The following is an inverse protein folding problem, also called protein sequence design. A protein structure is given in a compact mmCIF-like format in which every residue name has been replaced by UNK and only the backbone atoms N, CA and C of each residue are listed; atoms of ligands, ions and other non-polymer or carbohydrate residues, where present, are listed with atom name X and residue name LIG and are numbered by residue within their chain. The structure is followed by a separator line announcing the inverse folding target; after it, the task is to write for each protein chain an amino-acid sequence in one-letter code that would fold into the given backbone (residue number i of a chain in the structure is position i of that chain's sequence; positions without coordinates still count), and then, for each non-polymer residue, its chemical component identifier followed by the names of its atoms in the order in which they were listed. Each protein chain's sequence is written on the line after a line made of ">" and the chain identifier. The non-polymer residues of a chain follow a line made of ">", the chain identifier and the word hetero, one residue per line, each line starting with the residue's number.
data_IF_506247063652
#
_entry.id   IF_506247063652
#
_cell.length_a   1.000
_cell.length_b   1.000
_cell.length_c   1.000
_cell.angle_alpha   90.00
_cell.angle_beta   90.00
_cell.angle_gamma   90.00
#
_symmetry.space_group_name_H-M   'P 1'
#
loop_
_entity.id
_entity.type
_entity.pdbx_description
1 polymer ?
#
# COMPACT_ATOMS: atom_id res chain seq x y z
N UNK A 1 -17.87 -8.13 -13.44
CA UNK A 1 -16.90 -6.67 -13.24
C UNK A 1 -17.00 -5.77 -13.26
N UNK A 2 -17.19 -4.39 -12.44
CA UNK A 2 -17.51 -3.14 -12.89
C UNK A 2 -16.33 -1.78 -13.26
N UNK A 3 -15.85 -1.81 -14.56
CA UNK A 3 -14.84 -1.06 -14.86
C UNK A 3 -15.00 0.14 -14.41
N UNK A 4 -15.69 0.92 -14.20
CA UNK A 4 -16.15 2.57 -14.21
C UNK A 4 -16.09 2.27 -12.16
N UNK A 5 -16.81 1.70 -11.18
CA UNK A 5 -16.71 1.06 -10.15
C UNK A 5 -15.02 1.13 -10.08
N UNK A 6 -14.10 0.39 -10.20
CA UNK A 6 -13.16 0.30 -9.95
C UNK A 6 -12.01 1.51 -10.77
N UNK A 7 -12.28 2.17 -11.65
CA UNK A 7 -11.93 3.41 -11.92
C UNK A 7 -12.21 5.12 -10.99
N UNK A 8 -13.12 5.12 -10.40
CA UNK A 8 -13.43 5.31 -9.20
C UNK A 8 -13.10 5.77 -7.81
N UNK A 9 -12.66 4.20 -7.64
CA UNK A 9 -11.96 3.78 -6.36
C UNK A 9 -10.42 4.06 -6.60
N UNK A 10 -9.91 3.89 -7.62
CA UNK A 10 -8.33 4.26 -7.70
C UNK A 10 -8.08 5.42 -8.08
N UNK A 11 -9.21 6.68 -8.76
CA UNK A 11 -9.28 8.00 -8.46
C UNK A 11 -9.34 8.36 -7.20
N UNK A 12 -10.05 7.46 -5.91
CA UNK A 12 -10.06 8.07 -5.07
C UNK A 12 -9.13 7.83 -3.79
N UNK A 13 -8.22 6.79 -4.54
CA UNK A 13 -6.63 5.96 -3.74
C UNK A 13 -6.22 7.25 -3.29
N UNK A 14 -5.03 6.85 -2.00
CA UNK A 14 -4.19 7.62 -1.55
C UNK A 14 -3.20 7.88 -2.61
N UNK A 15 -2.80 7.03 -3.71
CA UNK A 15 -1.61 7.58 -4.47
C UNK A 15 -2.00 7.97 -5.83
N UNK A 16 -3.61 7.86 -5.97
CA UNK A 16 -3.47 8.14 -7.35
C UNK A 16 -4.81 9.37 -7.57
N UNK A 17 -5.03 10.10 -6.16
CA UNK A 17 -6.35 11.09 -5.50
C UNK A 17 -5.34 12.38 -6.83
N UNK A 18 -6.52 13.22 -7.16
CA UNK A 18 -6.36 14.20 -7.92
C UNK A 18 -5.53 14.08 -9.16
N UNK A 19 -5.19 12.99 -10.06
CA UNK A 19 -4.82 12.62 -11.30
C UNK A 19 -5.71 13.50 -12.00
N UNK A 20 -5.52 14.00 -13.17
CA UNK A 20 -6.06 14.37 -14.29
C UNK A 20 -6.63 12.85 -15.33
N UNK A 21 -7.69 12.85 -15.48
CA UNK A 21 -8.75 11.61 -16.36
C UNK A 21 -8.07 10.93 -17.08
N UNK A 22 -6.94 11.82 -17.79
CA UNK A 22 -6.08 10.90 -18.83
C UNK A 22 -5.04 10.33 -18.60
N UNK A 23 -4.14 10.93 -17.02
CA UNK A 23 -3.28 10.21 -16.62
C UNK A 23 -3.89 9.46 -15.63
N UNK A 24 -5.00 9.51 -15.24
CA UNK A 24 -5.69 7.96 -14.71
C UNK A 24 -6.07 6.54 -15.51
N UNK A 25 -6.78 7.19 -16.84
CA UNK A 25 -7.04 5.77 -18.01
C UNK A 25 -4.82 5.31 -17.89
N UNK A 26 -3.77 6.05 -17.88
CA UNK A 26 -2.56 5.49 -18.22
C UNK A 26 -2.62 4.97 -17.54
N UNK A 27 -2.74 4.77 -15.47
CA UNK A 27 -2.73 4.16 -14.59
C UNK A 27 -3.26 3.15 -14.47
N UNK A 28 -4.83 2.97 -14.86
CA UNK A 28 -5.53 2.17 -15.09
C UNK A 28 -5.18 0.72 -16.60
N UNK A 29 -4.91 1.56 -17.47
CA UNK A 29 -4.11 0.61 -18.68
C UNK A 29 -2.80 -0.29 -18.05
N UNK A 30 -1.93 0.48 -17.12
CA UNK A 30 -0.72 -0.60 -16.74
C UNK A 30 -1.28 -1.16 -15.24
N UNK A 31 -2.43 -1.47 -14.69
CA UNK A 31 -2.86 -2.43 -13.55
C UNK A 31 -3.44 -3.76 -13.77
N UNK A 32 -3.07 -4.56 -13.13
CA UNK A 32 -3.56 -6.08 -13.11
C UNK A 32 -4.17 -6.42 -12.31
N UNK A 33 -5.49 -6.73 -12.58
CA UNK A 33 -6.64 -7.45 -11.42
C UNK A 33 -5.99 -8.74 -10.55
N UNK A 34 -6.03 -8.51 -9.74
CA UNK A 34 -5.37 -9.71 -8.26
C UNK A 34 -6.96 -10.05 -7.54
N UNK A 35 -7.28 -11.42 -7.62
CA UNK A 35 -8.70 -11.82 -6.91
C UNK A 35 -7.78 -13.18 -5.91
N UNK A 36 -7.97 -12.66 -4.79
CA UNK A 36 -7.37 -13.26 -3.20
C UNK A 36 -8.03 -14.06 -3.11
N UNK A 37 -8.08 -15.15 -2.36
CA UNK A 37 -8.68 -16.34 -1.53
C UNK A 37 -8.54 -15.45 -0.02
N UNK A 38 -9.83 -16.13 0.93
CA UNK A 38 -9.65 -15.78 2.01
C UNK A 38 -7.88 -16.24 3.06
N UNK A 39 -7.21 -15.37 3.80
CA UNK A 39 -6.08 -15.75 4.49
C UNK A 39 -4.78 -15.75 3.32
N UNK A 40 -4.85 -15.67 2.04
CA UNK A 40 -4.27 -15.57 1.23
C UNK A 40 -2.91 -14.59 1.21
N UNK A 41 -2.08 -14.88 1.59
CA UNK A 41 -0.45 -14.49 1.83
C UNK A 41 -0.48 -13.30 -0.05
N UNK A 42 0.19 -11.78 0.26
CA UNK A 42 -0.22 -10.82 -1.06
C UNK A 42 1.23 -10.53 -1.20
N UNK A 43 1.90 -9.78 0.54
CA UNK A 43 3.35 -9.61 0.37
C UNK A 43 3.63 -10.65 1.88
N UNK A 44 5.38 -10.74 1.39
CA UNK A 44 6.03 -11.08 2.58
C UNK A 44 6.87 -10.24 3.39
N UNK A 45 7.13 -10.31 4.84
CA UNK A 45 8.42 -9.58 5.15
C UNK A 45 9.64 -9.78 4.65
N UNK A 46 10.32 -9.37 4.06
CA UNK A 46 11.42 -9.14 4.08
C UNK A 46 11.66 -10.14 2.66
N UNK A 47 10.91 -10.11 1.78
CA UNK A 47 10.99 -10.45 0.49
C UNK A 47 10.58 -8.93 -0.78
N UNK A 48 11.46 -9.19 -1.76
CA UNK A 48 10.47 -8.06 -2.59
C UNK A 48 9.47 -8.09 -3.57
N UNK A 49 8.89 -6.77 -2.86
CA UNK A 49 7.52 -6.23 -3.52
C UNK A 49 7.32 -6.79 -5.14
N UNK A 50 5.92 -6.76 -5.28
CA UNK A 50 6.02 -6.78 -6.89
C UNK A 50 5.54 -5.27 -7.81
N UNK A 51 5.01 -4.45 -6.60
CA UNK A 51 4.69 -3.25 -7.11
C UNK A 51 3.66 -2.03 -5.96
N UNK A 52 2.86 -1.88 -6.78
CA UNK A 52 1.57 -0.96 -5.26
C UNK A 52 0.67 -1.63 -5.57
N UNK A 53 -0.24 -2.32 -4.38
CA UNK A 53 -1.54 -2.38 -4.48
C UNK A 53 -2.46 -1.65 -3.91
N UNK A 54 -3.22 -1.58 -4.79
CA UNK A 54 -5.10 -0.57 -4.31
C UNK A 54 -6.19 -1.92 -3.96
N UNK A 55 -6.59 -1.69 -3.09
CA UNK A 55 -7.72 -2.38 -2.41
C UNK A 55 -8.68 -1.90 -3.32
N UNK A 56 -9.27 -2.26 -3.97
CA UNK A 56 -11.02 -2.78 -4.90
C UNK A 56 -11.90 -3.38 -4.18
N UNK A 57 -11.91 -4.52 -4.02
CA UNK A 57 -12.61 -4.87 -2.78
C UNK A 57 -12.44 -5.82 -1.70
N UNK A 58 -13.05 -5.81 -0.95
CA UNK A 58 -12.80 -6.87 0.09
C UNK A 58 -11.77 -6.04 1.27
N UNK A 59 -10.71 -6.68 2.17
CA UNK A 59 -9.83 -6.16 2.97
C UNK A 59 -8.47 -6.59 3.17
N UNK A 60 -7.45 -6.10 3.42
CA UNK A 60 -6.20 -6.78 3.28
C UNK A 60 -5.86 -5.98 5.06
N UNK A 61 -4.80 -7.21 5.66
CA UNK A 61 -4.31 -7.26 6.82
C UNK A 61 -3.00 -7.11 6.69
N UNK A 62 -2.33 -6.12 6.84
CA UNK A 62 -1.07 -5.97 7.14
C UNK A 62 -0.51 -6.07 8.58
N UNK A 63 0.40 -6.85 8.76
CA UNK A 63 1.30 -7.89 9.65
C UNK A 63 2.73 -7.63 10.19
N UNK A 64 2.89 -8.14 10.89
CA UNK A 64 4.01 -8.57 11.21
C UNK A 64 4.36 -10.05 11.43
N UNK A 65 4.90 -10.90 10.95
CA UNK A 65 4.38 -12.25 11.49
C UNK A 65 5.36 -12.88 12.42
N UNK A 66 5.24 -13.83 13.52
CA UNK A 66 6.23 -13.80 14.17
C UNK A 66 7.60 -14.41 13.81
N UNK A 67 7.68 -15.18 12.58
CA UNK A 67 9.35 -15.52 11.82
C UNK A 67 9.40 -14.14 10.93
N UNK A 68 9.77 -13.16 11.19
CA UNK A 68 10.56 -12.01 10.23
C UNK A 68 11.36 -11.83 9.20
N UNK A 69 11.58 -11.20 8.24
CA UNK A 69 12.36 -10.99 7.78
C UNK A 69 13.98 -10.91 8.40
N UNK A 70 15.25 -11.58 7.89
CA UNK A 70 16.52 -11.23 8.19
C UNK A 70 16.37 -11.74 9.65
N UNK A 71 15.83 -12.85 9.81
CA UNK A 71 16.01 -13.38 11.20
C UNK A 71 15.32 -13.27 12.54
N UNK A 72 14.62 -11.94 12.28
CA UNK A 72 13.98 -11.60 13.47
C UNK A 72 12.54 -12.50 13.76
N UNK A 73 12.88 -12.70 15.26
CA UNK A 73 11.43 -13.17 16.13
C UNK A 73 10.43 -12.65 16.86
N UNK A 74 9.43 -12.70 16.86
CA UNK A 74 8.59 -11.80 17.81
C UNK A 74 8.03 -13.06 18.61
N UNK A 75 7.30 -12.62 19.91
CA UNK A 75 6.70 -13.79 20.29
C UNK A 75 5.31 -13.88 19.72
N UNK A 76 4.50 -12.86 19.28
CA UNK A 76 3.41 -13.34 18.10
C UNK A 76 3.43 -12.64 17.06
N UNK A 77 2.50 -12.79 16.49
CA UNK A 77 2.35 -11.65 15.02
C UNK A 77 1.80 -10.51 15.46
N UNK A 78 2.47 -9.31 14.68
CA UNK A 78 1.65 -8.05 15.40
C UNK A 78 0.66 -7.97 13.79
N UNK A 79 -0.15 -7.59 14.21
CA UNK A 79 -1.23 -6.25 13.21
C UNK A 79 -0.94 -5.32 13.59
N UNK A 80 -0.60 -4.78 12.30
CA UNK A 80 -0.27 -2.86 11.93
C UNK A 80 -1.42 -2.55 11.74
N UNK A 81 -2.28 -2.83 10.75
CA UNK A 81 -3.36 -2.21 9.98
C UNK A 81 -4.51 -3.11 8.86
N UNK A 82 -5.61 -2.69 9.29
CA UNK A 82 -6.59 -2.80 7.96
C UNK A 82 -6.89 -2.26 7.36
N UNK A 83 -6.80 -2.75 5.88
CA UNK A 83 -6.91 -1.85 4.59
C UNK A 83 -8.03 -2.36 3.93
N UNK A 84 -9.43 -1.19 3.89
CA UNK A 84 -10.67 -1.61 3.10
C UNK A 84 -10.18 -0.58 1.49
N UNK A 85 -11.21 -0.71 0.87
CA UNK A 85 -11.22 -0.67 -0.72
C UNK A 85 -10.04 1.17 -0.86
N UNK A 86 -9.98 1.73 -1.65
CA UNK A 86 -9.18 2.61 -1.52
C UNK A 86 -7.51 2.87 -1.07
N UNK A 87 -7.46 1.65 -0.37
CA UNK A 87 -6.40 1.83 0.57
C UNK A 87 -5.24 1.46 -0.31
N UNK A 88 -3.94 1.76 -0.28
CA UNK A 88 -2.83 1.23 -1.31
C UNK A 88 -1.77 0.64 -0.02
N UNK A 89 -0.58 -0.45 -0.72
CA UNK A 89 0.28 -0.69 -0.03
C UNK A 89 1.22 -1.67 -0.99
N UNK A 90 2.63 -1.68 -0.37
CA UNK A 90 3.83 -2.26 -1.16
C UNK A 90 4.48 -0.68 -2.01
N UNK A 91 4.04 0.82 -1.74
CA UNK A 91 4.22 1.34 -2.21
C UNK A 91 6.02 1.79 -1.83
N UNK A 92 6.64 1.29 -0.89
CA UNK A 92 7.47 1.69 -0.67
C UNK A 92 8.61 0.93 -0.99
N UNK A 93 8.58 -0.29 -1.19
CA UNK A 93 9.50 -1.64 -2.03
C UNK A 93 9.11 -0.80 -3.64
N UNK A 94 8.86 -0.23 -3.87
CA UNK A 94 8.55 -0.21 -5.18
C UNK A 94 9.09 1.37 -5.94
N UNK A 95 9.45 1.92 -4.89
CA UNK A 95 10.09 3.23 -5.02
C UNK A 95 11.90 3.21 -4.40
N UNK A 96 11.87 2.70 -3.17
CA UNK A 96 13.22 2.32 -2.48
C UNK A 96 13.97 1.33 -3.10
N UNK A 97 13.48 -0.06 -3.60
CA UNK A 97 14.13 -1.10 -4.16
C UNK A 97 14.73 -2.10 -3.00
N UNK A 98 13.85 -1.41 -1.36
CA UNK A 98 13.79 -2.11 -0.16
C UNK A 98 13.06 -3.73 0.18
N UNK A 99 13.16 -4.72 0.50
CA UNK A 99 12.61 -5.42 0.55
C UNK A 99 11.50 -5.24 1.66
N UNK A 100 10.29 -5.77 1.27
CA UNK A 100 8.67 -5.52 1.88
C UNK A 100 9.19 -5.58 3.19
N UNK A 101 8.81 -4.18 4.06
CA UNK A 101 8.81 -4.08 5.70
C UNK A 101 8.26 -4.83 6.28
N UNK A 102 7.03 -5.69 5.98
CA UNK A 102 5.93 -6.07 6.51
C UNK A 102 4.98 -6.93 5.36
N UNK A 103 4.59 -8.18 6.20
CA UNK A 103 3.71 -8.89 5.13
C UNK A 103 2.02 -8.22 4.97
N UNK A 104 1.22 -9.06 4.41
CA UNK A 104 0.14 -8.69 3.76
C UNK A 104 -0.44 -9.69 3.73
N UNK A 105 -2.25 -9.77 4.08
CA UNK A 105 -2.75 -11.25 3.67
C UNK A 105 -4.40 -11.06 3.27
N UNK A 106 -4.99 -11.51 2.51
CA UNK A 106 -6.20 -11.33 2.67
C UNK A 106 -7.29 -11.64 3.98
N UNK A 107 -8.16 -10.54 4.08
CA UNK A 107 -8.73 -11.15 5.48
C UNK A 107 -9.87 -12.08 5.40
N UNK A 108 -10.58 -11.76 4.22
CA UNK A 108 -12.01 -12.30 3.02
C UNK A 108 -11.23 -12.87 1.60
N UNK A 109 -12.04 -13.33 0.88
CA UNK A 109 -12.02 -12.33 -0.33
C UNK A 109 -11.85 -11.38 -0.82
N UNK A 110 -11.42 -10.95 -1.55
CA UNK A 110 -10.81 -9.79 -2.35
C UNK A 110 -10.12 -9.32 -3.50
N UNK A 111 -10.56 -8.27 -4.15
CA UNK A 111 -9.90 -7.55 -5.71
C UNK A 111 -8.98 -6.52 -5.14
N UNK A 112 -7.96 -6.71 -5.75
CA UNK A 112 -6.63 -5.89 -5.68
C UNK A 112 -6.25 -5.02 -7.40
N UNK A 113 -6.02 -4.05 -7.39
CA UNK A 113 -5.79 -3.23 -8.74
C UNK A 113 -3.84 -3.52 -8.29
N UNK A 114 -3.12 -4.00 -8.95
CA UNK A 114 -1.74 -4.37 -8.78
C UNK A 114 -0.89 -3.10 -9.89
N UNK A 115 -0.59 -2.03 -9.69
CA UNK A 115 0.79 -1.23 -10.83
C UNK A 115 1.63 -2.12 -10.49
N UNK A 116 2.54 -3.63 -11.73
CA UNK A 116 3.89 -3.89 -11.29
C UNK A 116 4.73 -2.66 -10.92
N UNK A 117 5.88 -2.66 -10.61
CA UNK A 117 6.84 -2.04 -10.03
C UNK A 117 7.57 -1.21 -11.12
N UNK A 118 7.83 -2.41 -12.42
CA UNK A 118 8.49 -1.65 -13.24
C UNK A 118 7.91 -0.39 -14.37
N UNK A 119 6.10 -0.77 -14.33
CA UNK A 119 5.06 -0.02 -14.74
C UNK A 119 4.91 1.29 -13.96
N UNK A 120 5.07 0.83 -12.84
CA UNK A 120 4.79 2.14 -11.73
C UNK A 120 6.11 3.16 -11.39
N UNK A 121 7.10 3.23 -11.61
CA UNK A 121 8.39 3.89 -12.17
C UNK A 121 8.20 4.23 -13.56
N UNK A 122 8.23 3.85 -14.69
CA UNK A 122 7.63 4.27 -16.17
C UNK A 122 6.82 5.59 -15.88
N UNK A 123 6.07 4.99 -15.40
CA UNK A 123 4.70 6.02 -15.24
C UNK A 123 5.35 7.43 -14.47
N UNK A 124 5.83 6.99 -13.24
CA UNK A 124 6.70 8.12 -12.73
C UNK A 124 7.60 9.05 -13.27
N UNK A 125 8.75 8.36 -14.13
CA UNK A 125 9.97 9.01 -14.86
C UNK A 125 9.33 9.61 -16.01
N UNK A 126 8.38 9.09 -16.78
CA UNK A 126 7.88 9.70 -17.92
C UNK A 126 6.69 10.38 -18.23
N UNK A 127 6.11 10.35 -17.69
CA UNK A 127 4.49 11.03 -17.46
C UNK A 127 4.76 12.59 -16.21
N UNK A 128 5.19 12.95 -16.52
CA UNK A 128 5.63 14.37 -15.38
C UNK A 128 3.91 14.77 -14.81
N UNK A 129 2.98 14.74 -15.44
CA UNK A 129 1.87 14.88 -14.67
C UNK A 129 1.36 13.88 -13.73
N UNK A 130 1.62 13.00 -13.73
CA UNK A 130 1.53 11.39 -12.90
C UNK A 130 2.64 11.09 -11.89
N UNK A 131 3.79 11.70 -12.04
CA UNK A 131 4.96 11.67 -11.31
C UNK A 131 4.69 13.09 -10.42
N UNK A 132 4.80 14.48 -10.65
CA UNK A 132 4.03 15.10 -9.99
C UNK A 132 3.14 15.18 -9.07
N UNK A 133 1.85 14.61 -9.36
CA UNK A 133 0.95 14.38 -8.61
C UNK A 133 0.86 12.99 -7.62
N UNK A 134 1.55 11.67 -7.80
CA UNK A 134 1.97 10.84 -7.12
C UNK A 134 2.96 11.39 -5.76
N UNK A 135 3.71 11.96 -6.09
CA UNK A 135 4.95 12.19 -5.39
C UNK A 135 4.35 13.16 -4.19
N UNK A 136 3.58 13.93 -4.71
CA UNK A 136 2.95 14.76 -3.49
C UNK A 136 1.84 14.26 -3.03
N UNK A 137 1.15 13.27 -3.18
CA UNK A 137 0.26 12.69 -2.50
C UNK A 137 1.25 11.53 -1.86
N UNK A 138 1.88 10.66 -1.82
CA UNK A 138 2.95 9.72 -1.24
C UNK A 138 3.19 10.74 0.26
N UNK A 139 4.02 11.65 -0.30
CA UNK A 139 4.64 12.61 0.51
C UNK A 139 3.60 12.64 1.58
N UNK A 140 2.48 13.57 1.25
CA UNK A 140 1.37 14.16 2.41
C UNK A 140 1.09 12.35 3.16
N UNK A 141 0.63 11.39 2.67
CA UNK A 141 0.57 10.19 3.16
C UNK A 141 1.49 9.78 4.33
N UNK A 142 2.70 10.13 3.98
CA UNK A 142 4.02 9.36 4.55
C UNK A 142 4.58 10.48 5.95
N UNK A 143 4.39 11.66 5.77
CA UNK A 143 3.69 12.82 6.83
C UNK A 143 2.79 12.79 7.98
N UNK A 144 1.42 12.45 7.08
CA UNK A 144 0.81 12.00 7.68
C UNK A 144 0.92 10.53 8.69
N UNK A 145 1.51 9.54 8.34
CA UNK A 145 2.20 8.67 9.22
C UNK A 145 3.25 8.80 10.11
N UNK A 146 4.09 8.95 10.08
CA UNK A 146 5.14 10.01 10.97
C UNK A 146 4.49 10.86 12.02
N UNK A 147 3.70 12.01 11.90
CA UNK A 147 2.86 12.81 12.73
C UNK A 147 2.13 11.84 13.72
N UNK A 148 1.12 10.51 12.93
CA UNK A 148 0.67 9.81 14.09
C UNK A 148 1.32 8.43 14.84
N UNK A 149 2.59 8.29 14.47
CA UNK A 149 3.65 7.92 14.96
C UNK A 149 4.28 9.05 16.22
N UNK A 150 4.75 9.93 15.75
CA UNK A 150 5.32 10.76 16.91
C UNK A 150 3.93 10.96 18.16
N UNK A 151 2.83 10.98 18.17
CA UNK A 151 1.37 11.05 18.81
C UNK A 151 1.58 9.85 19.75
N UNK A 152 1.66 8.46 19.01
CA UNK A 152 1.84 6.95 19.47
C UNK A 152 2.83 7.33 20.63
N UNK A 153 4.11 7.68 20.24
CA UNK A 153 5.55 7.89 20.70
C UNK A 153 5.24 8.56 22.59
N UNK A 154 4.58 9.73 22.05
CA UNK A 154 4.25 10.94 23.48
C UNK A 154 3.93 10.30 24.13
N UNK A 155 2.47 9.42 23.91
CA UNK A 155 1.52 8.83 24.68
C UNK A 155 2.52 7.84 25.80
N UNK A 156 3.27 7.21 25.09
CA UNK A 156 4.23 5.88 26.03
C UNK A 156 5.17 6.91 26.49
N UNK A 157 5.10 7.84 26.77
CA UNK A 157 6.49 8.85 27.51
C UNK A 157 5.71 9.67 28.95
N UNK A 158 4.49 9.58 27.95
CA UNK A 158 3.30 10.77 29.15
C UNK A 158 3.02 9.78 30.08
N UNK A 159 2.59 8.80 30.16
CA UNK A 159 2.51 7.26 31.14
C UNK A 159 3.00 7.22 32.51
N UNK A 160 4.22 7.84 32.23
CA UNK A 160 5.55 7.82 33.62
C UNK A 160 5.80 9.09 34.48
N UNK A 161 4.88 9.52 34.42
CA UNK A 161 4.29 10.73 35.71
C UNK A 161 3.76 10.03 36.92
N UNK A 162 4.55 10.61 38.06
CA UNK A 162 4.40 10.27 39.13
C UNK A 162 2.92 11.46 39.37
#
# INVERSE_FOLDING_TARGET
>A
MDPARYRSILAESVVFERLPPASLDLVLAACTLLETAPGQLILTEGMPGEGVYVVLEGEVEIFLPQQGGAGVWRPSPIRLNRLGPGRCFGEYGALDDQPSSASARAVGAATLALVPKAKFRELLERQDAIGRVVYANLLRFLIGRLRSKDKELDLVFVEDKP
#
